data_IF_921049628902
#
_entry.id   IF_921049628902
#
_cell.length_a   1.000
_cell.length_b   1.000
_cell.length_c   1.000
_cell.angle_alpha   90.00
_cell.angle_beta   90.00
_cell.angle_gamma   90.00
#
_symmetry.space_group_name_H-M   'P 1'
#
loop_
_entity.id
_entity.type
_entity.pdbx_description
1 polymer ?
#
# COMPACT_ATOMS: atom_id res chain seq x y z
N UNK A 1 -21.27 24.74 -30.88
CA UNK A 1 -20.87 23.61 -30.44
C UNK A 1 -20.06 23.03 -30.97
N UNK A 2 -19.09 22.05 -29.94
CA UNK A 2 -17.89 21.58 -30.32
C UNK A 2 -18.02 20.13 -29.72
N UNK A 3 -17.44 19.14 -30.37
CA UNK A 3 -17.22 17.70 -29.34
C UNK A 3 -16.33 18.17 -28.72
N UNK A 4 -16.61 17.99 -26.64
CA UNK A 4 -15.08 17.31 -26.29
C UNK A 4 -15.10 16.20 -26.76
N UNK A 5 -13.84 15.77 -26.93
CA UNK A 5 -12.83 14.25 -27.67
C UNK A 5 -13.29 13.87 -26.26
N UNK A 6 -13.71 12.63 -26.19
CA UNK A 6 -13.82 11.55 -25.07
C UNK A 6 -11.97 11.20 -25.27
N UNK A 7 -11.49 11.40 -24.09
CA UNK A 7 -10.03 11.18 -23.63
C UNK A 7 -10.41 9.84 -23.53
N UNK A 8 -9.92 8.76 -24.49
CA UNK A 8 -10.27 7.08 -24.49
C UNK A 8 -8.56 6.98 -23.07
N UNK A 9 -8.85 6.91 -21.78
CA UNK A 9 -7.73 6.40 -21.02
C UNK A 9 -7.56 4.89 -21.40
N UNK A 10 -6.58 4.70 -22.06
CA UNK A 10 -5.97 3.65 -22.18
C UNK A 10 -4.88 3.10 -20.83
N UNK A 11 -6.04 2.71 -19.84
CA UNK A 11 -5.72 1.69 -18.76
C UNK A 11 -5.86 0.38 -19.34
N UNK A 12 -5.57 -0.65 -18.05
CA UNK A 12 -5.86 -2.16 -18.84
C UNK A 12 -7.18 -2.35 -18.92
N UNK A 13 -8.01 -1.47 -19.55
CA UNK A 13 -9.48 -1.27 -20.14
C UNK A 13 -9.33 -1.89 -21.73
N UNK A 14 -8.11 -2.86 -22.22
CA UNK A 14 -8.64 -3.02 -23.59
C UNK A 14 -8.51 -4.67 -22.93
N UNK A 15 -9.92 -5.30 -23.28
CA UNK A 15 -10.20 -6.89 -22.82
C UNK A 15 -9.19 -7.58 -23.28
N UNK A 16 -7.99 -7.37 -23.05
CA UNK A 16 -6.57 -8.52 -23.35
C UNK A 16 -5.64 -9.05 -22.23
N UNK A 17 -6.09 -10.42 -22.33
CA UNK A 17 -5.45 -11.11 -21.16
C UNK A 17 -4.04 -11.09 -20.91
N UNK A 18 -3.46 -10.54 -21.78
CA UNK A 18 -2.22 -10.34 -21.79
C UNK A 18 -1.72 -9.07 -21.07
N UNK A 19 -2.35 -7.74 -20.76
CA UNK A 19 -2.02 -6.94 -20.18
C UNK A 19 -2.90 -6.97 -18.36
N UNK A 20 -3.78 -7.63 -18.10
CA UNK A 20 -4.13 -8.37 -16.70
C UNK A 20 -3.48 -9.34 -16.22
N UNK A 21 -2.79 -10.47 -16.71
CA UNK A 21 -2.15 -11.19 -16.69
C UNK A 21 -0.48 -10.23 -16.08
N UNK A 22 -0.18 -9.36 -16.85
CA UNK A 22 0.74 -8.59 -16.46
C UNK A 22 0.54 -7.30 -15.26
N UNK A 23 -0.57 -7.06 -15.22
CA UNK A 23 -0.77 -6.14 -13.76
C UNK A 23 -0.78 -7.15 -12.82
N UNK A 24 -1.22 -8.46 -13.00
CA UNK A 24 -1.58 -8.90 -12.12
C UNK A 24 0.03 -9.36 -11.31
N UNK A 25 0.79 -9.57 -12.35
CA UNK A 25 2.82 -10.18 -12.14
C UNK A 25 3.20 -8.85 -11.36
N UNK A 26 2.31 -7.45 -11.67
CA UNK A 26 3.05 -6.31 -11.32
C UNK A 26 2.72 -6.08 -9.67
N UNK A 27 1.33 -6.50 -9.38
CA UNK A 27 0.60 -6.54 -8.39
C UNK A 27 1.74 -7.47 -7.42
N UNK A 28 2.11 -8.79 -7.49
CA UNK A 28 2.77 -9.45 -6.51
C UNK A 28 4.07 -8.87 -6.63
N UNK A 29 5.00 -8.36 -7.51
CA UNK A 29 6.31 -8.21 -7.29
C UNK A 29 6.51 -7.01 -6.75
N UNK A 30 5.23 -5.58 -6.78
CA UNK A 30 5.50 -4.48 -5.94
C UNK A 30 5.31 -5.06 -4.59
N UNK A 31 3.98 -5.82 -4.17
CA UNK A 31 3.88 -6.34 -2.95
C UNK A 31 5.35 -7.05 -2.44
N UNK A 32 5.91 -8.07 -3.03
CA UNK A 32 7.19 -8.56 -2.62
C UNK A 32 7.90 -7.67 -1.97
N UNK A 33 8.29 -6.24 -2.74
CA UNK A 33 9.43 -5.37 -2.68
C UNK A 33 9.09 -4.53 -1.56
N UNK A 34 8.14 -3.91 -1.46
CA UNK A 34 7.08 -3.07 0.03
C UNK A 34 7.16 -3.92 1.24
N UNK A 35 6.96 -4.82 1.52
CA UNK A 35 6.96 -5.80 2.39
C UNK A 35 8.75 -6.25 3.01
N UNK A 36 9.43 -6.27 2.06
CA UNK A 36 10.82 -6.45 2.42
C UNK A 36 11.50 -4.80 3.02
N UNK A 37 10.57 -4.03 2.07
CA UNK A 37 10.86 -2.73 2.84
C UNK A 37 10.38 -2.45 4.22
N UNK A 38 9.53 -2.83 4.65
CA UNK A 38 8.22 -3.01 5.76
C UNK A 38 8.99 -3.43 6.81
N UNK A 39 9.89 -4.75 6.41
CA UNK A 39 10.09 -5.51 7.21
C UNK A 39 11.68 -5.39 8.07
N UNK A 40 12.10 -4.52 7.33
CA UNK A 40 13.65 -3.90 7.79
C UNK A 40 12.63 -2.59 8.48
N UNK A 41 12.47 -1.43 7.88
CA UNK A 41 11.56 -1.32 8.64
C UNK A 41 10.81 -1.30 10.45
N UNK A 42 10.09 -2.15 10.23
CA UNK A 42 9.97 -2.90 11.42
C UNK A 42 11.25 -3.40 12.69
N UNK A 43 11.81 -3.99 11.80
CA UNK A 43 13.27 -4.62 12.79
C UNK A 43 14.18 -3.67 13.19
N UNK A 44 14.62 -2.52 12.61
CA UNK A 44 14.88 -1.44 12.85
C UNK A 44 14.46 -0.30 14.18
N UNK A 45 12.95 -0.22 13.51
CA UNK A 45 12.39 0.20 14.74
C UNK A 45 11.65 -0.40 15.82
N UNK A 46 12.25 -1.67 16.30
CA UNK A 46 11.69 -2.28 17.14
C UNK A 46 13.64 -2.34 18.17
N UNK A 47 14.40 -2.20 17.23
CA UNK A 47 15.65 -2.38 18.13
C UNK A 47 15.71 -1.17 18.97
N UNK A 48 14.88 -0.18 18.41
CA UNK A 48 15.52 1.37 19.40
C UNK A 48 14.69 0.89 20.81
N UNK A 49 13.90 -0.18 21.19
CA UNK A 49 13.48 -0.58 22.49
C UNK A 49 14.60 -0.95 23.26
N UNK A 50 15.32 -1.53 22.45
CA UNK A 50 16.58 -2.30 23.05
C UNK A 50 17.48 -1.52 23.24
N UNK A 51 17.67 -0.30 22.65
CA UNK A 51 19.08 0.52 22.59
C UNK A 51 18.88 1.31 24.86
N UNK A 52 20.13 1.10 25.29
CA UNK A 52 20.17 1.96 26.67
C UNK A 52 20.72 3.59 26.56
N UNK A 53 21.37 3.91 25.43
CA UNK A 53 21.83 5.28 24.82
C UNK A 53 20.25 6.06 24.23
N UNK A 54 19.86 7.09 24.87
CA UNK A 54 18.96 7.75 23.95
C UNK A 54 19.33 8.25 22.81
N UNK A 55 20.72 8.76 23.07
CA UNK A 55 21.30 9.84 22.10
C UNK A 55 21.30 8.55 20.27
N UNK A 56 21.75 7.44 21.21
CA UNK A 56 21.64 6.06 19.80
C UNK A 56 20.43 6.32 19.18
N UNK A 57 18.91 6.04 20.11
CA UNK A 57 17.80 5.96 20.03
C UNK A 57 17.63 7.17 19.39
N UNK A 58 17.49 8.40 19.27
CA UNK A 58 17.31 9.63 18.21
C UNK A 58 17.98 8.97 17.19
N UNK A 59 19.32 8.92 16.68
CA UNK A 59 19.72 8.90 15.69
C UNK A 59 19.32 7.51 14.85
N UNK A 60 19.00 6.53 15.42
CA UNK A 60 18.04 5.58 14.69
C UNK A 60 16.73 5.76 14.54
N UNK A 61 16.08 6.82 15.25
CA UNK A 61 14.81 7.23 14.45
C UNK A 61 15.10 7.86 12.98
N UNK A 62 15.84 9.17 13.37
CA UNK A 62 15.88 10.01 12.60
C UNK A 62 16.28 9.04 11.15
N UNK A 63 17.12 8.05 11.02
CA UNK A 63 17.51 7.41 9.82
C UNK A 63 15.92 6.51 9.40
N UNK A 64 15.28 6.29 10.53
CA UNK A 64 14.29 5.64 9.80
C UNK A 64 13.16 6.43 9.29
N UNK A 65 12.83 7.83 10.04
CA UNK A 65 12.61 8.79 9.47
C UNK A 65 12.93 8.76 7.50
N UNK A 66 13.73 8.82 7.85
CA UNK A 66 14.47 9.43 5.90
C UNK A 66 14.14 7.41 5.32
N UNK A 67 14.32 6.70 5.65
CA UNK A 67 13.45 5.22 4.90
C UNK A 67 12.09 5.14 4.64
N UNK A 68 11.77 5.59 5.93
CA UNK A 68 9.69 5.63 5.89
C UNK A 68 9.54 6.55 4.75
N UNK A 69 9.92 7.67 4.57
CA UNK A 69 9.54 8.68 3.44
C UNK A 69 9.94 8.28 1.94
N UNK A 70 11.00 7.37 1.57
CA UNK A 70 10.91 6.52 0.65
C UNK A 70 10.48 5.59 0.48
N UNK A 71 9.52 4.82 1.72
CA UNK A 71 9.18 3.77 1.65
C UNK A 71 7.43 4.52 1.06
N UNK A 72 6.65 5.52 1.69
CA UNK A 72 5.88 5.95 1.22
C UNK A 72 5.61 6.68 -0.08
N UNK A 73 6.63 6.91 -0.76
CA UNK A 73 6.82 7.25 -2.01
C UNK A 73 6.64 5.94 -3.24
N UNK A 74 6.98 4.66 -2.31
CA UNK A 74 6.95 3.81 -3.44
C UNK A 74 5.69 3.50 -3.27
N UNK A 75 5.34 3.50 -1.99
CA UNK A 75 3.86 2.70 -1.24
C UNK A 75 2.50 3.98 -2.61
N UNK A 76 2.88 5.11 -2.24
CA UNK A 76 1.66 6.19 -2.53
C UNK A 76 1.89 5.72 -4.42
N UNK A 77 2.96 5.56 -4.59
CA UNK A 77 3.03 5.96 -6.63
C UNK A 77 2.38 4.09 -6.62
N UNK A 78 2.46 3.14 -5.76
CA UNK A 78 1.82 1.72 -5.89
C UNK A 78 0.68 1.87 -6.11
N UNK A 79 -0.11 2.62 -5.08
CA UNK A 79 -1.59 2.91 -4.92
C UNK A 79 -2.32 3.58 -6.07
N UNK A 80 -1.35 4.77 -6.19
CA UNK A 80 -1.68 5.28 -7.43
C UNK A 80 -1.97 4.81 -8.97
N UNK A 81 -1.24 3.75 -9.02
CA UNK A 81 -1.15 2.73 -9.91
C UNK A 81 -2.46 1.66 -9.86
N UNK A 82 -2.74 1.26 -8.56
CA UNK A 82 -4.15 0.80 -8.63
C UNK A 82 -5.60 1.39 -9.00
N UNK A 83 -5.51 2.48 -8.58
CA UNK A 83 -6.11 3.81 -8.62
C UNK A 83 -6.96 3.68 -9.75
N UNK A 84 -5.92 4.22 -10.93
CA UNK A 84 -5.78 4.84 -11.99
C UNK A 84 -5.84 3.78 -12.93
N UNK A 85 -5.41 2.55 -13.08
CA UNK A 85 -5.88 1.01 -13.65
C UNK A 85 -6.47 0.35 -13.02
N UNK A 86 -6.11 -0.84 -12.21
CA UNK A 86 -6.30 -2.23 -11.86
C UNK A 86 -7.81 -1.92 -11.05
N UNK A 87 -8.07 -0.99 -9.65
CA UNK A 87 -9.17 -1.10 -9.68
C UNK A 87 -10.37 -0.68 -10.24
N UNK A 88 -10.19 0.39 -11.08
CA UNK A 88 -11.34 0.87 -12.45
C UNK A 88 -11.34 -0.34 -12.91
N UNK A 89 -10.49 -0.89 -13.24
CA UNK A 89 -10.67 -2.11 -14.76
C UNK A 89 -12.13 -3.33 -14.23
N UNK A 90 -11.74 -3.98 -13.10
CA UNK A 90 -12.20 -4.60 -11.89
C UNK A 90 -13.68 -4.15 -11.70
N UNK A 91 -13.52 -2.67 -11.43
CA UNK A 91 -15.38 -2.46 -10.98
C UNK A 91 -15.76 -2.39 -12.20
N UNK A 92 -15.40 -1.88 -13.74
CA UNK A 92 -16.31 -1.65 -14.35
C UNK A 92 -16.45 -3.02 -14.81
N UNK A 93 -15.56 -4.02 -14.66
CA UNK A 93 -16.07 -5.97 -15.45
C UNK A 93 -16.95 -5.94 -14.35
N UNK A 94 -17.06 -6.18 -12.90
CA UNK A 94 -17.84 -6.80 -12.06
C UNK A 94 -18.98 -6.12 -12.00
N UNK A 95 -19.27 -4.74 -12.35
CA UNK A 95 -20.43 -3.91 -12.04
C UNK A 95 -21.61 -4.31 -13.18
N UNK A 96 -20.68 -4.90 -14.49
CA UNK A 96 -21.86 -5.22 -15.42
C UNK A 96 -22.14 -7.13 -15.17
N UNK A 97 -21.40 -7.83 -14.17
CA UNK A 97 -22.40 -9.02 -13.92
C UNK A 97 -23.26 -8.68 -13.23
N UNK A 98 -24.18 -9.55 -13.04
CA UNK A 98 -25.22 -9.46 -11.95
C UNK A 98 -24.61 -10.81 -10.64
N UNK A 99 -23.62 -9.61 -9.94
CA UNK A 99 -22.98 -10.00 -8.77
C UNK A 99 -23.33 -9.26 -7.29
N UNK A 100 -22.77 -9.53 -6.47
CA UNK A 100 -22.93 -8.47 -5.76
C UNK A 100 -21.76 -7.85 -5.62
N UNK A 101 -21.82 -6.13 -5.70
CA UNK A 101 -20.61 -5.40 -5.26
C UNK A 101 -19.73 -5.68 -4.47
N UNK A 102 -18.27 -5.70 -5.26
CA UNK A 102 -17.08 -5.45 -4.79
C UNK A 102 -16.64 -3.84 -4.13
N UNK A 103 -17.15 -3.01 -4.10
CA UNK A 103 -17.17 -1.84 -4.07
C UNK A 103 -16.61 -1.59 -2.24
N UNK A 104 -17.59 -2.41 -1.65
CA UNK A 104 -17.51 -2.17 -0.12
C UNK A 104 -15.90 -3.09 0.52
N UNK A 105 -15.11 -3.85 -0.51
CA UNK A 105 -13.92 -4.55 -0.04
C UNK A 105 -12.86 -3.57 -0.35
N UNK A 106 -13.40 -2.94 -1.46
CA UNK A 106 -11.91 -1.65 -2.31
C UNK A 106 -12.08 0.06 -0.95
N UNK A 107 -13.20 0.01 -0.61
CA UNK A 107 -13.56 0.77 0.67
C UNK A 107 -12.40 0.18 1.87
N UNK A 108 -12.91 -0.91 2.21
CA UNK A 108 -11.95 -1.44 3.81
C UNK A 108 -10.27 -1.15 3.41
N UNK A 109 -9.59 -1.82 2.09
CA UNK A 109 -8.42 -1.45 2.02
C UNK A 109 -8.13 0.18 1.40
N UNK A 110 -8.84 0.84 1.28
CA UNK A 110 -8.61 1.99 1.20
C UNK A 110 -8.51 2.47 2.90
N UNK A 111 -9.24 2.19 3.57
CA UNK A 111 -9.36 2.53 4.98
C UNK A 111 -8.14 1.86 5.98
N UNK A 112 -8.09 0.97 5.22
CA UNK A 112 -6.21 0.39 6.05
C UNK A 112 -5.27 0.91 5.68
N UNK A 113 -5.24 1.63 4.64
CA UNK A 113 -4.24 2.44 4.01
C UNK A 113 -4.17 3.59 4.62
N UNK A 114 -5.43 4.35 4.20
CA UNK A 114 -5.29 5.72 5.17
C UNK A 114 -4.88 5.52 6.72
N UNK A 115 -5.02 4.57 7.17
CA UNK A 115 -5.02 4.29 8.58
C UNK A 115 -3.40 4.18 9.03
N UNK A 116 -2.68 3.21 8.14
CA UNK A 116 -1.16 2.64 8.49
C UNK A 116 -0.57 4.25 7.67
N UNK A 117 -1.18 4.95 7.02
CA UNK A 117 -0.12 6.48 6.49
C UNK A 117 -0.86 7.32 8.06
N UNK A 118 -1.43 7.41 8.48
CA UNK A 118 -1.73 8.37 9.43
C UNK A 118 -0.81 8.05 10.85
N UNK A 119 -0.70 6.81 10.92
CA UNK A 119 0.52 6.01 11.95
C UNK A 119 1.85 6.76 11.62
N UNK A 120 2.17 6.31 10.49
CA UNK A 120 3.81 7.35 9.95
C UNK A 120 3.86 8.50 10.31
N UNK A 121 2.94 9.39 9.85
CA UNK A 121 2.81 10.84 10.22
C UNK A 121 2.44 10.94 11.53
N UNK A 122 1.66 10.44 12.31
CA UNK A 122 2.30 10.61 14.06
C UNK A 122 3.92 9.92 14.47
N UNK A 123 4.28 9.30 14.04
CA UNK A 123 5.82 8.82 13.71
C UNK A 123 6.50 10.21 13.19
N UNK A 124 5.90 10.43 12.25
CA UNK A 124 7.56 11.66 12.02
C UNK A 124 7.13 12.73 12.66
N UNK A 125 5.88 13.15 12.75
CA UNK A 125 5.53 13.98 13.98
C UNK A 125 6.48 14.31 15.60
N UNK A 126 6.24 13.03 15.98
CA UNK A 126 6.86 12.72 17.30
C UNK A 126 8.19 12.85 17.06
N UNK A 127 9.08 12.67 16.01
CA UNK A 127 10.66 12.59 16.14
C UNK A 127 10.76 14.42 15.45
N UNK A 128 10.08 15.05 14.93
CA UNK A 128 10.41 16.55 14.84
C UNK A 128 9.98 17.03 16.40
N UNK A 129 9.03 16.50 17.56
CA UNK A 129 9.04 17.21 18.77
C UNK A 129 10.29 16.65 19.09
N UNK A 130 10.88 15.90 19.11
CA UNK A 130 12.28 15.61 20.18
C UNK A 130 12.76 16.45 21.16
N UNK A 131 12.27 17.04 21.98
CA UNK A 131 13.56 17.58 22.93
C UNK A 131 15.11 17.22 22.66
N UNK A 132 15.72 18.28 23.71
CA UNK A 132 17.13 17.78 23.58
C UNK A 132 16.92 17.02 25.30
N UNK A 133 16.17 16.81 25.58
CA UNK A 133 16.27 15.94 27.20
C UNK A 133 15.30 15.10 26.72
N UNK A 134 15.36 13.89 25.56
CA UNK A 134 14.52 12.84 25.16
C UNK A 134 14.51 11.56 26.69
N UNK A 135 13.52 11.28 26.99
CA UNK A 135 13.29 10.41 27.59
C UNK A 135 13.20 8.77 27.03
N UNK A 136 13.72 7.93 27.72
CA UNK A 136 13.97 6.76 26.24
C UNK A 136 11.96 6.02 26.30
N UNK A 137 10.98 6.54 27.00
CA UNK A 137 9.66 6.33 27.09
C UNK A 137 8.75 7.06 25.40
N UNK A 138 9.74 8.38 25.09
CA UNK A 138 9.65 8.95 23.89
C UNK A 138 9.72 8.19 22.71
N UNK A 139 10.80 7.89 22.59
CA UNK A 139 11.83 7.05 21.71
C UNK A 139 11.23 5.53 21.44
N UNK A 140 10.30 5.26 22.47
CA UNK A 140 9.65 4.17 22.27
C UNK A 140 8.35 3.83 21.87
N UNK A 141 7.50 5.37 22.64
CA UNK A 141 6.40 5.72 21.32
C UNK A 141 6.14 5.97 20.15
N UNK A 142 7.49 6.75 19.86
CA UNK A 142 7.70 7.21 18.20
C UNK A 142 7.85 5.83 17.40
N UNK A 143 8.57 4.84 17.85
CA UNK A 143 8.74 3.33 17.07
C UNK A 143 7.60 2.61 17.11
N UNK A 144 6.96 2.70 18.22
CA UNK A 144 5.36 2.29 18.11
C UNK A 144 4.47 2.40 17.21
N UNK A 145 4.70 3.51 16.87
CA UNK A 145 4.25 4.20 15.90
C UNK A 145 4.30 3.67 14.53
N UNK A 146 5.32 3.82 14.25
CA UNK A 146 5.99 2.98 13.13
C UNK A 146 6.05 1.55 13.09
N UNK A 147 6.04 0.65 14.03
CA UNK A 147 5.30 -0.67 14.10
C UNK A 147 4.47 -0.95 13.87
N UNK A 148 2.90 -0.54 14.37
CA UNK A 148 1.90 -0.14 14.19
C UNK A 148 1.70 -0.10 12.85
N UNK A 149 2.10 0.93 11.69
CA UNK A 149 2.26 1.46 10.27
C UNK A 149 2.47 -0.32 9.45
N UNK A 150 3.57 -0.54 10.17
CA UNK A 150 4.24 -1.86 9.64
C UNK A 150 3.22 -3.01 9.34
N UNK A 151 2.72 -3.57 10.79
CA UNK A 151 1.62 -4.27 10.78
C UNK A 151 0.66 -4.64 10.28
N UNK A 152 -0.45 -2.89 10.23
CA UNK A 152 -1.74 -2.49 9.35
C UNK A 152 -0.79 -2.75 7.68
N UNK A 153 -0.02 -2.38 7.95
CA UNK A 153 0.61 -2.14 6.17
C UNK A 153 0.74 -3.78 5.17
N UNK A 154 0.73 -4.70 6.21
CA UNK A 154 1.25 -6.24 6.19
C UNK A 154 0.23 -7.00 5.83
N UNK A 155 -0.95 -6.29 6.62
CA UNK A 155 -2.11 -7.27 6.61
C UNK A 155 -2.93 -6.70 5.47
N UNK A 156 -3.08 -5.10 5.03
CA UNK A 156 -3.90 -4.77 3.93
C UNK A 156 -3.00 -4.79 2.77
N UNK A 157 -1.89 -5.48 2.71
CA UNK A 157 -1.35 -6.21 1.20
C UNK A 157 -1.88 -7.59 1.50
N UNK A 158 -1.94 -7.99 2.51
CA UNK A 158 -2.27 -9.91 2.78
C UNK A 158 -3.73 -9.98 2.13
N UNK A 159 -4.62 -8.60 2.77
CA UNK A 159 -6.59 -8.94 2.04
C UNK A 159 -6.70 -8.50 0.90
N UNK A 160 -5.64 -7.06 0.29
CA UNK A 160 -5.31 -6.93 -1.31
C UNK A 160 -4.84 -8.28 -1.97
N UNK A 161 -4.20 -9.15 -1.73
CA UNK A 161 -4.08 -10.23 -2.73
C UNK A 161 -5.06 -10.99 -2.91
N UNK A 162 -5.86 -11.53 -1.27
CA UNK A 162 -6.84 -12.24 -0.90
C UNK A 162 -7.69 -11.97 -1.91
N UNK A 163 -8.50 -10.35 -2.20
CA UNK A 163 -9.84 -10.01 -2.99
C UNK A 163 -9.07 -9.88 -4.28
N UNK A 164 -7.86 -9.08 -4.58
CA UNK A 164 -7.63 -8.69 -6.46
C UNK A 164 -7.21 -10.15 -7.08
N UNK A 165 -6.19 -11.00 -6.23
CA UNK A 165 -5.61 -11.99 -7.26
C UNK A 165 -7.07 -12.74 -7.89
N UNK A 166 -7.93 -13.13 -7.14
CA UNK A 166 -9.30 -14.05 -7.44
C UNK A 166 -10.04 -13.45 -8.55
N UNK A 167 -10.02 -12.54 -8.52
CA UNK A 167 -11.00 -11.46 -9.35
C UNK A 167 -9.88 -11.35 -10.94
N UNK A 168 -8.42 -11.16 -10.59
CA UNK A 168 -8.29 -11.00 -11.95
C UNK A 168 -8.07 -12.43 -12.70
N UNK A 169 -7.59 -13.35 -12.03
CA UNK A 169 -7.48 -14.88 -12.26
C UNK A 169 -9.06 -15.25 -12.78
N UNK A 170 -10.42 -14.65 -12.46
CA UNK A 170 -11.64 -15.13 -12.96
C UNK A 170 -11.65 -14.17 -14.31
N UNK A 171 -11.31 -12.68 -14.21
CA UNK A 171 -11.53 -12.29 -15.90
C UNK A 171 -10.80 -12.51 -16.27
N UNK A 172 -9.32 -13.34 -16.30
CA UNK A 172 -8.52 -13.94 -17.27
C UNK A 172 -9.44 -15.13 -17.61
N UNK A 173 -9.98 -16.17 -17.02
CA UNK A 173 -10.46 -17.17 -17.37
C UNK A 173 -11.93 -16.87 -18.09
N UNK A 174 -12.76 -16.00 -17.65
CA UNK A 174 -13.97 -15.58 -18.54
C UNK A 174 -13.42 -14.91 -19.96
N UNK A 175 -12.22 -14.17 -19.84
CA UNK A 175 -11.77 -13.74 -21.86
C UNK A 175 -11.11 -14.88 -22.19
N UNK A 176 -10.91 -15.91 -21.84
CA UNK A 176 -9.91 -17.27 -22.46
C UNK A 176 -11.62 -17.90 -23.05
N UNK A 177 -12.38 -18.07 -22.00
CA UNK A 177 -13.33 -18.79 -22.95
C UNK A 177 -14.36 -17.98 -23.76
N UNK A 178 -14.11 -16.89 -23.92
CA UNK A 178 -14.72 -15.51 -24.74
C UNK A 178 -13.93 -16.05 -26.01
N UNK A 179 -12.78 -16.38 -26.16
CA UNK A 179 -12.16 -16.54 -27.74
C UNK A 179 -11.85 -17.74 -28.07
N UNK A 180 -12.72 -18.85 -27.27
CA UNK A 180 -12.25 -20.25 -27.92
C UNK A 180 -13.73 -20.89 -28.18
#
# INVERSE_FOLDING_TARGET
MAPLSITCMLGIASSNPDELDFATDRLKEEHNQLRQQLKALEHSAKEVSLLDDPAEGVQVLRQLRQQTAHFVEALERHAEWEDQELFPFLLDYFNRQSAPSITPSFWVLEKDHQLAISFIQTFHETIIDLTPIVIKKQLIEAASHLIQACLILNDHFTMEEQLVIPLTEKVLTDLESFFS
#
